data_IF_277569276486
#
_entry.id   IF_277569276486
#
_cell.length_a   1.000
_cell.length_b   1.000
_cell.length_c   1.000
_cell.angle_alpha   90.00
_cell.angle_beta   90.00
_cell.angle_gamma   90.00
#
_symmetry.space_group_name_H-M   'P 1'
#
loop_
_entity.id
_entity.type
_entity.pdbx_description
1 polymer ?
#
# COMPACT_ATOMS: atom_id res chain seq x y z
N UNK A 1 37.93 -21.87 32.20
CA UNK A 1 37.12 -20.92 32.64
C UNK A 1 36.00 -20.57 31.20
N UNK A 2 35.17 -20.77 31.20
CA UNK A 2 34.27 -20.64 30.06
C UNK A 2 33.91 -19.28 29.65
N UNK A 3 34.40 -18.77 28.42
CA UNK A 3 33.96 -17.32 27.95
C UNK A 3 32.36 -17.45 27.60
N UNK A 4 31.66 -16.84 28.36
CA UNK A 4 29.86 -16.48 27.95
C UNK A 4 29.96 -15.22 26.89
N UNK A 5 30.15 -15.78 25.78
CA UNK A 5 29.60 -14.46 24.68
C UNK A 5 28.06 -14.38 24.94
N UNK A 6 27.40 -13.14 25.07
CA UNK A 6 26.46 -12.41 25.78
C UNK A 6 26.29 -12.17 24.07
N UNK A 7 25.34 -13.06 22.88
CA UNK A 7 25.21 -12.39 21.78
C UNK A 7 23.75 -11.46 21.87
N UNK A 8 23.97 -10.21 22.29
CA UNK A 8 22.85 -9.53 21.76
C UNK A 8 22.31 -9.84 20.57
N UNK A 9 20.95 -10.15 21.36
CA UNK A 9 20.43 -9.90 19.47
C UNK A 9 19.33 -8.91 19.69
N UNK A 10 20.00 -8.05 19.23
CA UNK A 10 19.64 -6.71 18.76
C UNK A 10 17.77 -6.47 17.60
N UNK A 11 16.67 -7.01 18.25
CA UNK A 11 15.29 -6.95 17.50
C UNK A 11 15.33 -5.18 17.31
N UNK A 12 15.57 -5.52 16.17
CA UNK A 12 15.41 -4.08 15.42
C UNK A 12 13.75 -3.95 15.25
N UNK A 13 12.99 -3.37 16.17
CA UNK A 13 11.74 -3.05 16.21
C UNK A 13 11.22 -1.82 15.13
N UNK A 14 10.88 -1.80 14.08
CA UNK A 14 11.47 -0.49 13.04
C UNK A 14 9.48 -0.89 13.46
N UNK A 15 9.29 0.45 14.28
CA UNK A 15 7.83 0.56 13.96
C UNK A 15 7.24 1.02 12.79
N UNK A 16 6.10 0.79 12.47
CA UNK A 16 5.07 0.64 11.08
C UNK A 16 4.73 2.39 11.21
N UNK A 17 5.21 2.86 10.97
CA UNK A 17 5.22 4.27 10.50
C UNK A 17 4.10 4.58 9.34
N UNK A 18 2.84 4.94 9.22
CA UNK A 18 2.13 5.44 8.07
C UNK A 18 2.98 5.90 7.24
N UNK A 19 3.30 5.67 6.24
CA UNK A 19 4.41 6.40 4.94
C UNK A 19 3.46 7.60 4.42
N UNK A 20 3.69 8.77 4.88
CA UNK A 20 3.22 9.97 4.69
C UNK A 20 3.71 10.08 3.21
N UNK A 21 3.29 10.44 1.93
CA UNK A 21 3.78 10.48 0.81
C UNK A 21 3.14 12.57 0.81
N UNK A 22 4.68 12.84 0.37
CA UNK A 22 4.23 14.56 0.82
C UNK A 22 5.00 15.25 -1.10
N UNK A 23 5.67 13.78 -1.81
CA UNK A 23 5.86 14.72 -3.39
C UNK A 23 5.35 13.41 -4.34
N UNK A 24 4.93 13.45 -5.49
CA UNK A 24 5.25 12.26 -6.14
C UNK A 24 5.84 12.82 -7.38
N UNK A 25 7.19 12.32 -8.20
CA UNK A 25 6.64 12.63 -9.73
C UNK A 25 6.52 11.51 -10.70
N UNK A 26 6.78 12.05 -11.59
CA UNK A 26 6.07 10.61 -12.78
C UNK A 26 7.14 10.58 -13.47
N UNK A 27 7.92 9.68 -13.67
CA UNK A 27 9.03 9.62 -14.77
C UNK A 27 8.73 9.17 -15.96
N UNK A 28 7.57 8.62 -16.37
CA UNK A 28 6.83 7.99 -17.63
C UNK A 28 6.86 5.96 -16.77
N UNK A 29 8.12 5.89 -16.56
CA UNK A 29 8.21 3.84 -16.34
C UNK A 29 8.50 3.92 -15.14
N UNK A 30 8.77 5.05 -14.23
CA UNK A 30 9.31 5.22 -12.76
C UNK A 30 8.37 6.04 -11.91
N UNK A 31 7.36 5.92 -10.85
CA UNK A 31 6.73 7.07 -9.84
C UNK A 31 7.98 7.40 -8.71
N UNK A 32 8.42 8.33 -8.64
CA UNK A 32 9.13 9.03 -7.67
C UNK A 32 8.46 9.00 -6.19
N UNK A 33 8.61 8.50 -4.96
CA UNK A 33 8.35 9.02 -4.05
C UNK A 33 8.99 9.85 -2.80
N UNK A 34 8.53 11.18 -3.11
CA UNK A 34 9.21 12.07 -1.48
C UNK A 34 10.91 11.49 -2.16
N UNK A 35 11.21 11.48 -3.32
CA UNK A 35 12.55 11.59 -3.32
C UNK A 35 13.54 10.34 -3.29
N UNK A 36 12.69 9.45 -2.60
CA UNK A 36 13.36 8.66 -2.04
C UNK A 36 13.39 6.37 -1.94
N UNK A 37 11.91 6.85 -2.29
CA UNK A 37 11.06 6.04 -3.05
C UNK A 37 10.99 5.41 -4.67
N UNK A 38 11.70 4.46 -5.17
CA UNK A 38 10.71 4.19 -6.46
C UNK A 38 9.94 3.16 -6.83
N UNK A 39 8.86 3.46 -7.59
CA UNK A 39 8.01 2.51 -8.12
C UNK A 39 8.16 2.25 -9.66
N UNK A 40 8.51 0.67 -9.93
CA UNK A 40 8.27 0.28 -11.39
C UNK A 40 7.41 -0.59 -11.66
N UNK A 41 7.17 -0.55 -12.94
CA UNK A 41 5.91 -1.39 -13.33
C UNK A 41 6.91 -2.75 -13.77
N UNK A 42 5.99 -3.80 -12.86
CA UNK A 42 6.66 -5.64 -12.70
C UNK A 42 7.40 -5.87 -11.07
N UNK A 43 7.81 -4.63 -10.78
CA UNK A 43 7.91 -4.72 -9.34
C UNK A 43 6.65 -4.93 -8.25
N UNK A 44 6.57 -5.20 -7.50
CA UNK A 44 5.97 -6.22 -5.93
C UNK A 44 5.77 -4.94 -4.72
N UNK A 45 4.54 -4.37 -4.37
CA UNK A 45 3.97 -3.82 -3.52
C UNK A 45 3.97 -4.78 -2.32
N UNK A 46 3.90 -4.35 -1.07
CA UNK A 46 3.41 -5.33 -0.34
C UNK A 46 1.83 -5.03 0.81
N UNK A 47 0.79 -5.35 0.62
CA UNK A 47 -0.29 -5.35 1.11
C UNK A 47 -0.32 -5.98 2.91
N UNK A 48 -0.67 -5.15 3.75
CA UNK A 48 -0.43 -5.16 5.10
C UNK A 48 -2.04 -5.51 5.66
N UNK A 49 -2.13 -5.05 6.83
CA UNK A 49 -3.72 -5.54 7.60
C UNK A 49 -4.54 -3.72 6.99
N UNK A 50 -5.93 -4.54 6.53
CA UNK A 50 -6.98 -3.17 6.65
C UNK A 50 -6.73 -2.35 8.38
N UNK A 51 -7.19 -0.90 7.73
CA UNK A 51 -7.27 0.03 8.85
C UNK A 51 -8.68 0.25 9.58
N UNK A 52 -9.25 -1.37 9.07
CA UNK A 52 -10.86 -1.74 10.14
C UNK A 52 -11.17 -3.12 9.59
N UNK A 53 -12.58 -3.78 9.17
CA UNK A 53 -12.87 -4.64 9.18
C UNK A 53 -12.47 -4.96 7.74
N UNK A 54 -12.02 -4.24 6.51
CA UNK A 54 -11.89 -4.41 5.17
C UNK A 54 -10.68 -3.07 4.46
N UNK A 55 -10.46 -3.21 3.99
CA UNK A 55 -9.51 -2.34 2.90
C UNK A 55 -10.15 -1.03 2.42
N UNK A 56 -9.88 -0.01 2.91
CA UNK A 56 -10.60 1.02 2.54
C UNK A 56 -10.30 1.73 1.29
N UNK A 57 -8.78 1.19 0.96
CA UNK A 57 -8.07 2.09 -0.38
C UNK A 57 -7.53 0.72 -1.42
N UNK A 58 -7.72 -0.61 -0.76
CA UNK A 58 -7.14 -1.89 -2.13
C UNK A 58 -8.38 -2.29 -2.15
N UNK A 59 -8.81 -1.86 -3.57
CA UNK A 59 -9.85 -2.42 -3.83
C UNK A 59 -9.71 -3.30 -5.11
N UNK A 60 -10.66 -4.78 -4.96
CA UNK A 60 -10.94 -5.56 -6.45
C UNK A 60 -11.29 -4.65 -7.48
N UNK A 61 -10.87 -4.53 -8.77
CA UNK A 61 -11.31 -4.46 -9.97
C UNK A 61 -12.42 -4.99 -10.52
N UNK A 62 -14.03 -4.73 -10.31
CA UNK A 62 -14.80 -5.03 -10.89
C UNK A 62 -14.63 -5.22 -12.46
N UNK A 63 -15.05 -6.31 -13.10
CA UNK A 63 -14.89 -6.42 -14.28
C UNK A 63 -15.33 -6.11 -15.98
N UNK A 64 -16.08 -4.80 -15.49
CA UNK A 64 -16.85 -3.64 -16.31
C UNK A 64 -16.62 -2.42 -16.64
N UNK A 65 -15.68 -1.88 -15.82
CA UNK A 65 -15.67 -0.32 -15.47
C UNK A 65 -13.94 0.19 -15.77
N UNK A 66 -13.06 -0.85 -16.32
CA UNK A 66 -11.49 -0.31 -16.34
C UNK A 66 -11.13 -0.76 -17.39
N UNK A 67 -11.45 -1.44 -18.24
CA UNK A 67 -10.49 -1.48 -19.25
C UNK A 67 -10.04 0.04 -19.72
N UNK A 68 -10.49 1.27 -20.14
CA UNK A 68 -10.02 2.37 -20.23
C UNK A 68 -8.68 2.86 -19.94
N UNK A 69 -8.24 2.32 -18.49
CA UNK A 69 -7.03 2.39 -17.78
C UNK A 69 -6.10 1.44 -18.33
N UNK A 70 -6.14 0.36 -19.12
CA UNK A 70 -5.23 -0.40 -19.70
C UNK A 70 -4.74 0.53 -21.27
N UNK A 71 -6.06 1.14 -21.56
CA UNK A 71 -5.74 1.95 -23.22
C UNK A 71 -4.86 2.65 -22.68
N UNK A 72 -5.04 3.83 -22.11
CA UNK A 72 -4.37 5.00 -21.72
C UNK A 72 -3.03 5.06 -21.15
N UNK A 73 -2.34 4.13 -20.91
CA UNK A 73 -0.69 4.02 -20.47
C UNK A 73 0.43 3.46 -20.99
N UNK A 74 0.20 4.00 -22.52
CA UNK A 74 0.72 4.40 -23.54
C UNK A 74 1.77 5.33 -24.08
N UNK A 75 1.04 6.55 -23.72
CA UNK A 75 1.32 7.92 -23.78
C UNK A 75 0.96 9.11 -23.09
N UNK A 76 1.55 8.94 -21.87
CA UNK A 76 1.73 10.42 -21.21
C UNK A 76 2.71 10.37 -20.45
N UNK A 77 3.73 10.82 -21.42
CA UNK A 77 4.84 11.80 -20.70
C UNK A 77 4.34 13.00 -20.66
N UNK A 78 4.12 13.75 -19.90
CA UNK A 78 3.72 14.54 -19.52
C UNK A 78 4.67 14.96 -18.05
N UNK A 79 5.41 16.18 -18.51
CA UNK A 79 6.18 16.78 -17.07
C UNK A 79 5.39 18.20 -16.30
N UNK A 80 5.61 17.43 -15.29
CA UNK A 80 4.52 18.41 -14.32
C UNK A 80 4.91 17.36 -12.67
N UNK A 81 5.87 18.23 -11.88
CA UNK A 81 5.34 17.38 -10.31
C UNK A 81 4.01 18.30 -10.15
N UNK A 82 3.29 17.07 -9.73
CA UNK A 82 1.62 17.44 -9.42
C UNK A 82 1.79 17.71 -7.57
N UNK A 83 1.24 18.91 -7.49
CA UNK A 83 1.61 19.17 -5.64
C UNK A 83 -0.05 17.83 -5.64
N UNK A 84 0.11 16.75 -5.23
CA UNK A 84 -0.83 16.10 -4.72
C UNK A 84 -1.38 16.17 -3.22
N UNK A 85 -2.74 17.06 -3.11
CA UNK A 85 -3.27 17.45 -2.13
C UNK A 85 -4.03 16.00 -2.08
N UNK A 86 -4.24 15.86 -0.22
CA UNK A 86 -5.29 15.05 -0.07
C UNK A 86 -6.72 15.28 -0.33
N UNK A 87 -7.64 14.70 -0.68
CA UNK A 87 -9.05 15.22 -1.19
C UNK A 87 -9.63 15.38 -0.08
N UNK A 88 -10.48 16.51 0.05
CA UNK A 88 -11.79 17.08 1.41
C UNK A 88 -11.88 15.25 1.92
N UNK A 89 -12.49 14.47 1.28
CA UNK A 89 -13.03 13.23 1.45
C UNK A 89 -12.52 12.10 2.23
N UNK A 90 -10.90 12.39 1.89
CA UNK A 90 -9.94 11.31 2.47
C UNK A 90 -9.53 11.94 4.12
N UNK A 91 -9.92 13.48 4.70
CA UNK A 91 -9.34 13.77 5.24
C UNK A 91 -9.86 13.35 6.93
N UNK A 92 -11.37 12.97 6.41
CA UNK A 92 -13.03 12.89 7.58
C UNK A 92 -12.68 11.11 7.66
N UNK A 93 -12.38 10.56 6.25
CA UNK A 93 -11.60 9.37 6.65
C UNK A 93 -10.65 8.75 7.77
N UNK A 94 -9.40 9.47 6.80
CA UNK A 94 -7.99 9.46 7.44
C UNK A 94 -8.30 9.93 9.34
N UNK A 95 -8.90 10.79 10.16
CA UNK A 95 -9.41 11.00 11.10
C UNK A 95 -9.85 9.74 11.87
N UNK A 96 -10.80 8.73 11.16
CA UNK A 96 -11.00 7.81 11.65
C UNK A 96 -10.67 6.62 11.43
N UNK A 97 -9.82 6.70 10.88
CA UNK A 97 -8.52 5.37 10.83
C UNK A 97 -7.78 5.92 11.86
N UNK A 98 -7.47 7.05 12.00
CA UNK A 98 -6.01 6.83 12.94
C UNK A 98 -6.83 6.74 14.53
N UNK A 99 -7.81 6.86 14.64
CA UNK A 99 -8.28 5.12 16.01
C UNK A 99 -8.22 3.87 15.88
N UNK A 100 -8.23 3.27 15.08
CA UNK A 100 -8.31 2.06 14.39
C UNK A 100 -6.56 1.21 14.83
N UNK A 101 -5.60 2.35 14.19
CA UNK A 101 -4.28 2.48 13.64
C UNK A 101 -3.75 1.87 14.81
N UNK A 102 -4.10 2.35 16.19
CA UNK A 102 -3.32 2.03 17.01
C UNK A 102 -3.61 0.42 17.81
N UNK A 103 -4.87 -0.44 17.22
CA UNK A 103 -5.18 -1.55 17.79
C UNK A 103 -4.29 -2.71 16.64
N UNK A 104 -3.97 -2.30 15.41
CA UNK A 104 -3.51 -2.89 14.48
C UNK A 104 -1.41 -2.51 14.47
N UNK A 105 -1.32 -2.16 15.40
CA UNK A 105 0.16 -1.59 15.33
C UNK A 105 0.97 -2.90 15.75
N UNK A 106 0.34 -4.27 16.21
CA UNK A 106 1.40 -5.55 16.88
C UNK A 106 2.02 -6.55 16.15
N UNK A 107 1.05 -6.46 14.51
CA UNK A 107 1.57 -7.63 13.60
C UNK A 107 3.00 -7.79 12.69
N UNK A 108 4.00 -7.90 13.45
CA UNK A 108 4.55 -7.85 12.77
C UNK A 108 4.79 -9.07 11.59
N UNK A 109 4.70 -8.70 9.88
CA UNK A 109 4.57 -9.90 9.17
C UNK A 109 6.16 -10.77 8.89
N UNK A 110 6.13 -11.59 10.31
CA UNK A 110 7.62 -12.78 9.62
C UNK A 110 6.24 -14.06 8.93
N UNK A 111 6.53 -15.02 9.22
CA UNK A 111 6.36 -16.17 9.04
C UNK A 111 5.52 -16.98 9.77
N UNK A 112 5.35 -16.56 11.18
CA UNK A 112 4.26 -16.56 12.36
C UNK A 112 2.94 -15.17 12.44
N UNK A 113 2.84 -14.54 11.29
CA UNK A 113 2.21 -13.55 10.96
C UNK A 113 0.96 -13.91 10.18
N UNK A 114 1.56 -14.63 8.99
CA UNK A 114 0.35 -15.21 8.08
C UNK A 114 -0.38 -16.12 8.31
N UNK A 115 0.15 -16.71 9.31
CA UNK A 115 -0.67 -18.27 9.82
C UNK A 115 -1.88 -17.84 11.03
N UNK A 116 -1.48 -16.41 11.39
CA UNK A 116 -2.44 -15.28 12.59
C UNK A 116 -3.57 -14.90 11.33
N UNK A 117 -3.46 -14.37 10.51
CA UNK A 117 -4.27 -13.99 9.24
C UNK A 117 -5.86 -14.38 9.52
N UNK A 118 -5.92 -15.53 9.45
CA UNK A 118 -7.08 -16.71 9.20
C UNK A 118 -7.28 -16.30 10.61
N UNK A 119 -7.47 -15.84 11.90
CA UNK A 119 -7.83 -15.27 13.54
C UNK A 119 -8.16 -13.93 13.61
N UNK A 120 -7.86 -13.13 12.41
CA UNK A 120 -7.93 -11.56 12.59
C UNK A 120 -9.23 -11.42 11.99
N UNK A 121 -9.96 -9.65 13.14
CA UNK A 121 -11.63 -9.85 13.16
C UNK A 121 -11.90 -9.08 11.87
N UNK A 122 -11.20 -9.23 10.53
CA UNK A 122 -11.09 -8.90 9.43
C UNK A 122 -12.27 -9.64 8.43
N UNK A 123 -12.51 -9.37 7.23
CA UNK A 123 -13.48 -9.66 6.61
C UNK A 123 -12.65 -10.69 5.77
N UNK A 124 -12.94 -12.23 5.44
CA UNK A 124 -12.81 -12.75 4.51
C UNK A 124 -12.23 -12.48 2.98
N UNK A 125 -12.78 -11.47 3.02
CA UNK A 125 -12.13 -10.60 1.48
C UNK A 125 -11.11 -10.31 1.45
N UNK A 126 -10.79 -9.85 3.08
CA UNK A 126 -9.52 -8.82 3.57
C UNK A 126 -8.48 -10.08 3.58
N UNK A 127 -9.08 -11.29 4.30
CA UNK A 127 -7.85 -12.25 4.79
C UNK A 127 -7.20 -12.66 3.50
N UNK A 128 -7.88 -12.86 2.39
CA UNK A 128 -7.27 -13.33 1.01
C UNK A 128 -6.42 -12.50 0.24
N UNK A 129 -6.19 -11.06 0.59
CA UNK A 129 -4.96 -10.33 -0.14
C UNK A 129 -4.20 -9.88 1.13
N UNK A 130 -4.59 -9.43 2.31
CA UNK A 130 -3.87 -9.43 3.40
C UNK A 130 -2.24 -9.85 3.89
N UNK A 131 -1.40 -9.23 3.68
CA UNK A 131 0.05 -9.93 3.94
C UNK A 131 0.67 -10.75 2.30
N UNK A 132 0.32 -10.21 1.29
CA UNK A 132 0.54 -10.83 -0.39
C UNK A 132 0.95 -9.45 -0.88
N UNK A 133 2.02 -9.89 -1.99
CA UNK A 133 2.62 -8.86 -2.40
C UNK A 133 2.11 -8.93 -3.57
N UNK A 134 1.42 -7.61 -4.19
CA UNK A 134 1.05 -7.85 -5.86
C UNK A 134 1.68 -6.70 -6.57
N UNK A 135 1.50 -7.49 -7.65
CA UNK A 135 2.66 -6.61 -8.68
C UNK A 135 1.63 -4.92 -9.40
N UNK A 136 2.80 -4.62 -9.65
CA UNK A 136 2.54 -3.35 -10.32
C UNK A 136 2.65 -3.54 -11.62
N UNK A 137 1.08 -3.09 -12.15
CA UNK A 137 0.96 -3.48 -13.94
C UNK A 137 0.72 -1.97 -14.45
N UNK A 138 0.25 -0.83 -13.49
CA UNK A 138 -0.11 -0.03 -14.27
C UNK A 138 0.06 1.48 -13.34
N UNK A 139 -0.58 3.03 -13.73
CA UNK A 139 -0.53 3.75 -12.60
C UNK A 139 -1.21 4.96 -13.49
N UNK A 140 -2.13 5.37 -12.77
CA UNK A 140 -2.79 6.89 -13.73
C UNK A 140 -3.35 7.82 -12.56
N UNK A 141 -3.19 9.01 -12.67
CA UNK A 141 -3.16 10.48 -11.54
C UNK A 141 -4.45 10.59 -12.07
N UNK A 142 -5.53 10.51 -10.87
CA UNK A 142 -6.90 10.89 -10.69
C UNK A 142 -6.87 12.37 -9.72
N UNK A 143 -8.21 12.81 -9.77
CA UNK A 143 -8.60 14.40 -8.94
C UNK A 143 -8.28 13.95 -7.52
N UNK A 144 -8.50 12.47 -6.95
CA UNK A 144 -7.84 12.29 -6.02
C UNK A 144 -6.24 11.77 -5.67
N UNK A 145 -5.41 11.75 -6.72
CA UNK A 145 -4.11 11.32 -6.71
C UNK A 145 -3.80 10.24 -7.12
N UNK A 146 -2.89 9.49 -7.21
CA UNK A 146 -2.22 8.52 -7.82
C UNK A 146 -3.35 7.05 -7.52
N UNK A 147 -3.32 6.51 -8.51
CA UNK A 147 -4.19 5.19 -8.36
C UNK A 147 -3.38 4.12 -9.07
N UNK A 148 -2.53 3.30 -8.45
CA UNK A 148 -2.17 1.99 -8.98
C UNK A 148 -2.64 1.03 -9.26
N UNK A 149 -2.35 0.03 -10.54
CA UNK A 149 -3.07 -1.23 -10.70
C UNK A 149 -2.31 -1.94 -10.26
N UNK A 150 -2.90 -2.83 -9.78
CA UNK A 150 -1.58 -3.86 -9.37
C UNK A 150 -2.72 -5.52 -9.60
N UNK A 151 -1.59 -6.45 -9.88
CA UNK A 151 -2.04 -8.30 -10.03
C UNK A 151 -1.59 -8.91 -9.23
N UNK A 152 -2.88 -9.58 -8.87
CA UNK A 152 -2.27 -10.96 -7.93
C UNK A 152 -3.81 -12.05 -7.88
N UNK A 153 -3.14 -13.26 -7.81
CA UNK A 153 -3.82 -14.28 -8.67
C UNK A 153 -4.59 -14.11 -9.90
N UNK A 154 -4.29 -13.37 -10.64
CA UNK A 154 -4.71 -13.16 -11.84
C UNK A 154 -5.81 -12.18 -12.09
N UNK A 155 -6.21 -11.42 -10.82
CA UNK A 155 -7.20 -10.70 -10.78
C UNK A 155 -6.63 -8.93 -10.25
N UNK A 156 -7.16 -7.90 -10.89
CA UNK A 156 -6.02 -7.00 -10.88
C UNK A 156 -6.72 -5.99 -9.71
N UNK A 157 -6.13 -5.24 -8.39
CA UNK A 157 -6.28 -4.22 -8.26
C UNK A 157 -6.04 -3.14 -7.95
N UNK A 158 -7.04 -1.76 -7.59
CA UNK A 158 -7.30 -0.55 -7.52
C UNK A 158 -6.24 -0.27 -6.38
N UNK A 159 -5.28 0.35 -5.84
CA UNK A 159 -4.48 1.03 -4.92
C UNK A 159 -4.53 2.15 -4.32
N UNK A 160 -5.30 3.04 -3.73
CA UNK A 160 -4.90 4.98 -3.86
C UNK A 160 -4.26 4.84 -3.16
N UNK A 161 -3.05 4.98 -3.88
CA UNK A 161 -1.71 5.05 -3.53
C UNK A 161 -1.32 6.05 -2.16
N UNK A 162 -1.55 6.99 -2.03
CA UNK A 162 -1.13 8.23 -0.70
C UNK A 162 -2.04 7.69 0.50
N UNK A 163 -3.59 7.48 0.13
CA UNK A 163 -4.64 7.26 1.45
C UNK A 163 -3.74 5.28 1.69
N UNK A 164 -3.88 4.75 0.96
CA UNK A 164 -3.13 3.32 1.21
C UNK A 164 -2.32 3.60 1.78
N UNK A 165 -1.37 4.27 1.61
CA UNK A 165 0.44 4.40 2.36
C UNK A 165 0.17 5.10 3.47
N UNK A 166 -0.55 6.80 3.37
CA UNK A 166 -1.16 6.98 5.07
C UNK A 166 -1.60 6.23 5.88
N UNK A 167 -2.20 5.19 5.31
CA UNK A 167 -3.60 4.36 6.32
C UNK A 167 -2.67 3.17 6.71
N UNK A 168 -1.47 2.94 6.02
CA UNK A 168 -0.45 1.53 6.47
C UNK A 168 -1.46 0.67 5.83
N UNK A 169 -2.18 0.56 4.56
CA UNK A 169 -2.79 -0.97 4.25
C UNK A 169 -1.77 -1.38 2.91
N UNK A 170 -0.52 -0.27 2.71
CA UNK A 170 0.24 -1.09 1.98
C UNK A 170 1.82 -0.76 2.30
N UNK A 171 2.56 -1.23 1.95
CA UNK A 171 4.10 -0.90 2.61
C UNK A 171 4.50 -0.64 0.71
N UNK A 172 5.33 0.26 0.29
CA UNK A 172 6.20 0.89 -0.96
C UNK A 172 7.67 0.47 -0.56
#
# INVERSE_FOLDING_TARGET
MKKIILSAVIFFSAFLSAQQITSIENKGSELYINNSITLKKGEDIQIYLPAGKDFMFVKQKSGGFGLKMLGKVAGVVGTGAAAVGLGSGSVEVLQGAGKVMDGARAVQYGADAIDKIGDLPISDKAKKIAGKKMKIIGWELTDDGYVLTNEYDKKKYLVNLQEASMAGEIKL
#
